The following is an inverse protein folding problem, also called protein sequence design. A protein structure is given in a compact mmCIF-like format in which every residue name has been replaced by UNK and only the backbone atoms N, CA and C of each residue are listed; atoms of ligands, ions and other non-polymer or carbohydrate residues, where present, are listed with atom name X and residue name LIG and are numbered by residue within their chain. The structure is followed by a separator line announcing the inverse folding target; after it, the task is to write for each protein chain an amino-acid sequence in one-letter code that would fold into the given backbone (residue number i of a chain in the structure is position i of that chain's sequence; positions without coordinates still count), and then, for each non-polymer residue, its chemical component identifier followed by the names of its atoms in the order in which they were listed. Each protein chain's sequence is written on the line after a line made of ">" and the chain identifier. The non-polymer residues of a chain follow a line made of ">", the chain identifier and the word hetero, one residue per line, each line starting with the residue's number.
data_IF_746755781771
#
_entry.id   IF_746755781771
#
_cell.length_a   1.000
_cell.length_b   1.000
_cell.length_c   1.000
_cell.angle_alpha   90.00
_cell.angle_beta   90.00
_cell.angle_gamma   90.00
#
_symmetry.space_group_name_H-M   'P 1'
#
loop_
_entity.id
_entity.type
_entity.pdbx_description
1 polymer ?
#
# COMPACT_ATOMS: atom_id res chain seq x y z
N UNK A 1 13.73 6.08 18.55
CA UNK A 1 13.74 6.60 17.28
C UNK A 1 12.99 6.04 16.22
N UNK A 2 11.90 5.92 15.58
CA UNK A 2 11.14 5.02 15.38
C UNK A 2 11.73 3.94 14.27
N UNK A 3 10.89 2.69 14.28
CA UNK A 3 11.85 1.49 13.20
C UNK A 3 11.09 1.85 11.87
N UNK A 4 11.98 2.27 11.17
CA UNK A 4 11.84 3.12 9.56
C UNK A 4 11.72 1.82 9.03
N UNK A 5 11.24 0.57 9.02
CA UNK A 5 11.20 -0.46 8.03
C UNK A 5 9.50 -1.15 7.75
N UNK A 6 8.56 -0.48 8.59
CA UNK A 6 7.67 -1.19 8.61
C UNK A 6 6.36 -0.71 7.43
N UNK A 7 6.71 0.48 6.69
CA UNK A 7 5.90 0.53 5.85
C UNK A 7 6.06 -0.38 4.60
N UNK A 8 7.13 -0.39 4.26
CA UNK A 8 7.48 -1.32 3.09
C UNK A 8 7.49 -2.56 3.12
N UNK A 9 7.09 -3.16 4.24
CA UNK A 9 6.80 -4.62 4.59
C UNK A 9 5.46 -4.76 4.85
N UNK A 10 5.02 -3.84 5.36
CA UNK A 10 3.46 -3.81 5.56
C UNK A 10 3.02 -3.73 4.20
N UNK A 11 3.08 -2.89 3.14
CA UNK A 11 3.00 -2.50 2.30
C UNK A 11 3.08 -3.96 0.89
N UNK A 12 4.07 -4.88 1.44
CA UNK A 12 4.31 -6.19 0.46
C UNK A 12 3.30 -6.73 1.15
N UNK A 13 3.08 -6.79 2.32
CA UNK A 13 2.05 -7.93 2.99
C UNK A 13 0.34 -7.60 2.44
N UNK A 14 -0.19 -6.24 2.24
CA UNK A 14 -0.81 -5.75 1.64
C UNK A 14 -0.63 -5.94 0.48
N UNK A 15 -0.22 -5.77 -0.44
CA UNK A 15 -0.14 -5.87 -1.90
C UNK A 15 -0.35 -8.16 -1.89
N UNK A 16 0.56 -8.33 -0.83
CA UNK A 16 -0.02 -10.43 -0.95
C UNK A 16 -1.24 -10.34 -0.88
N UNK A 17 -2.02 -9.89 -0.39
CA UNK A 17 -3.66 -9.93 0.60
C UNK A 17 -4.53 -9.91 -1.59
N UNK A 18 -4.54 -10.90 -1.28
CA UNK A 18 -6.34 -11.69 -2.37
C UNK A 18 -7.14 -10.49 -2.64
N UNK A 19 -7.80 -9.87 -1.16
CA UNK A 19 -9.34 -9.01 -0.85
C UNK A 19 -8.41 -7.83 -1.54
N UNK A 20 -7.23 -7.32 -1.50
CA UNK A 20 -6.71 -6.03 -1.58
C UNK A 20 -6.22 -5.97 -3.05
N UNK A 21 -5.73 -7.35 -3.82
CA UNK A 21 -5.73 -7.86 -5.06
C UNK A 21 -7.07 -7.61 -6.06
N UNK A 22 -8.06 -7.47 -5.42
CA UNK A 22 -9.76 -7.78 -5.74
C UNK A 22 -10.12 -6.75 -5.72
N UNK A 23 -9.96 -5.96 -5.13
CA UNK A 23 -10.33 -4.45 -4.22
C UNK A 23 -9.19 -3.03 -5.28
N UNK A 24 -8.37 -3.12 -5.40
CA UNK A 24 -7.85 -2.53 -6.59
C UNK A 24 -7.53 -3.26 -8.53
N UNK A 25 -8.14 -3.69 -8.54
CA UNK A 25 -8.71 -4.64 -9.70
C UNK A 25 -7.38 -5.24 -10.40
N UNK A 26 -6.36 -6.34 -9.38
CA UNK A 26 -5.21 -6.31 -9.84
C UNK A 26 -4.99 -8.19 -9.69
N UNK A 27 -4.49 -9.20 -10.34
CA UNK A 27 -4.41 -10.28 -10.22
C UNK A 27 -2.93 -11.25 -9.84
N UNK A 28 -2.18 -9.88 -9.02
CA UNK A 28 -0.53 -10.47 -8.94
C UNK A 28 -0.16 -9.46 -8.19
N UNK A 29 0.60 -9.63 -7.16
CA UNK A 29 1.35 -8.99 -5.86
C UNK A 29 2.10 -7.85 -6.29
N UNK A 30 2.91 -8.10 -7.52
CA UNK A 30 3.37 -6.98 -8.52
C UNK A 30 2.82 -5.98 -8.79
N UNK A 31 1.69 -6.06 -9.42
CA UNK A 31 0.87 -5.66 -9.74
C UNK A 31 0.26 -4.36 -8.68
N UNK A 32 0.14 -5.04 -8.05
CA UNK A 32 -0.74 -3.99 -6.65
C UNK A 32 0.42 -3.26 -5.76
N UNK A 33 1.93 -4.06 -5.97
CA UNK A 33 2.88 -2.92 -5.69
C UNK A 33 3.18 -2.04 -6.61
N UNK A 34 3.22 -1.78 -8.07
CA UNK A 34 3.23 -0.99 -8.54
C UNK A 34 1.83 0.17 -9.10
N UNK A 35 0.76 -0.28 -8.32
CA UNK A 35 -0.39 0.46 -7.84
C UNK A 35 -0.01 1.16 -6.58
N UNK A 36 0.06 0.84 -5.79
CA UNK A 36 0.81 1.36 -4.49
C UNK A 36 1.79 2.86 -4.94
N UNK A 37 2.74 2.06 -5.34
CA UNK A 37 4.19 3.20 -5.92
C UNK A 37 3.17 3.93 -6.60
N UNK A 38 2.48 4.06 -7.74
CA UNK A 38 1.95 4.78 -8.31
C UNK A 38 0.87 5.64 -7.78
N UNK A 39 0.35 5.38 -7.01
CA UNK A 39 -1.24 6.13 -5.83
C UNK A 39 -0.05 7.02 -4.99
N UNK A 40 1.24 6.15 -3.99
CA UNK A 40 1.93 7.61 -3.01
C UNK A 40 2.88 8.21 -3.86
N UNK A 41 3.58 8.05 -5.53
CA UNK A 41 4.18 8.81 -6.23
C UNK A 41 5.77 8.44 -5.94
N UNK A 42 5.83 7.20 -5.20
CA UNK A 42 7.48 6.88 -4.81
C UNK A 42 7.69 5.43 -6.33
N UNK A 43 9.11 5.30 -6.35
CA UNK A 43 9.94 4.68 -7.35
C UNK A 43 9.83 3.28 -6.38
N UNK A 44 10.23 3.43 -5.57
CA UNK A 44 10.48 1.92 -4.46
C UNK A 44 10.03 2.13 -3.11
N UNK A 45 9.96 0.91 -2.73
CA UNK A 45 8.82 0.57 -1.69
C UNK A 45 10.03 1.18 -0.40
N UNK A 46 11.50 1.75 -0.52
CA UNK A 46 12.01 2.14 0.50
C UNK A 46 11.51 3.70 1.34
N UNK A 47 11.61 4.21 -0.27
CA UNK A 47 10.64 5.67 0.16
C UNK A 47 9.48 5.71 0.58
N UNK A 48 8.71 4.86 0.46
CA UNK A 48 7.28 4.85 1.32
C UNK A 48 8.08 4.93 2.63
N UNK A 49 9.35 4.71 3.04
CA UNK A 49 9.71 4.81 4.74
C UNK A 49 10.15 6.24 4.71
N UNK A 50 10.93 6.99 3.67
CA UNK A 50 11.89 8.17 3.71
C UNK A 50 11.21 9.21 3.31
N UNK A 51 9.91 8.93 2.86
CA UNK A 51 8.52 10.34 2.21
C UNK A 51 7.66 9.84 2.94
N UNK A 52 7.30 11.09 4.34
CA UNK A 52 6.55 11.22 4.96
C UNK A 52 5.38 11.29 4.05
N UNK A 53 5.14 12.17 3.18
CA UNK A 53 4.15 12.19 2.00
C UNK A 53 4.05 10.93 1.31
N UNK A 54 4.47 9.94 0.85
CA UNK A 54 4.36 8.45 0.82
C UNK A 54 3.85 7.84 1.99
N UNK A 55 3.89 7.76 2.56
CA UNK A 55 3.89 7.15 4.09
C UNK A 55 2.37 7.49 4.26
N UNK A 56 2.19 8.86 3.95
CA UNK A 56 0.31 9.50 4.18
C UNK A 56 -0.57 8.74 3.63
N UNK A 57 -0.14 8.71 2.36
CA UNK A 57 -0.76 8.30 1.19
C UNK A 57 -0.63 6.57 1.19
N UNK A 58 -0.27 6.22 1.68
CA UNK A 58 -0.21 4.79 2.31
C UNK A 58 -1.29 4.52 3.16
N UNK A 59 -1.15 5.24 4.15
CA UNK A 59 -1.86 5.17 5.18
C UNK A 59 -3.47 5.47 4.83
N UNK A 60 -3.26 6.64 3.82
CA UNK A 60 -5.26 7.01 3.45
C UNK A 60 -5.32 5.88 2.84
N UNK A 61 -4.52 5.42 1.45
CA UNK A 61 -5.07 4.13 1.14
C UNK A 61 -5.22 2.49 1.75
N UNK A 62 -5.18 2.50 2.98
CA UNK A 62 -5.22 1.31 4.08
C UNK A 62 -6.87 1.86 4.46
N UNK A 63 -6.92 3.15 4.51
CA UNK A 63 -8.34 3.70 5.02
C UNK A 63 -9.19 3.33 3.99
N UNK A 64 -8.90 3.81 3.19
CA UNK A 64 -10.25 3.63 2.07
C UNK A 64 -10.38 2.01 2.02
N UNK A 65 -9.26 1.28 1.83
CA UNK A 65 -9.30 -0.40 1.71
C UNK A 65 -10.53 -0.40 3.25
N UNK A 66 -9.97 -0.40 4.50
CA UNK A 66 -10.40 -0.91 5.64
C UNK A 66 -11.71 -0.08 6.08
N UNK A 67 -12.21 1.05 5.60
CA UNK A 67 -13.37 1.83 5.46
C UNK A 67 -14.32 1.49 4.25
N UNK A 68 -13.67 1.60 3.17
CA UNK A 68 -14.42 0.43 2.16
C UNK A 68 -14.93 -0.71 1.58
N UNK A 69 -14.57 -1.36 3.09
CA UNK A 69 -15.30 -2.83 3.02
C UNK A 69 -16.82 -2.99 3.70
N UNK A 70 -17.59 -1.79 3.30
CA UNK A 70 -18.87 -1.10 3.16
C UNK A 70 -19.13 -1.93 1.55
N UNK A 71 -19.08 -2.94 1.17
CA UNK A 71 -19.89 -3.40 -0.02
C UNK A 71 -20.57 -4.55 0.51
N UNK A 72 -22.28 -4.38 0.67
CA UNK A 72 -23.33 -5.46 1.28
C UNK A 72 -23.23 -6.52 -0.41
#
# INVERSE_FOLDING_TARGET
>A
MAQTHTLAKTAAILCANPAFQRHVGVNSAEKAAAYVRKQCGVISRRELDQSETAAKRFHELRRQFAYGGNHA
#
